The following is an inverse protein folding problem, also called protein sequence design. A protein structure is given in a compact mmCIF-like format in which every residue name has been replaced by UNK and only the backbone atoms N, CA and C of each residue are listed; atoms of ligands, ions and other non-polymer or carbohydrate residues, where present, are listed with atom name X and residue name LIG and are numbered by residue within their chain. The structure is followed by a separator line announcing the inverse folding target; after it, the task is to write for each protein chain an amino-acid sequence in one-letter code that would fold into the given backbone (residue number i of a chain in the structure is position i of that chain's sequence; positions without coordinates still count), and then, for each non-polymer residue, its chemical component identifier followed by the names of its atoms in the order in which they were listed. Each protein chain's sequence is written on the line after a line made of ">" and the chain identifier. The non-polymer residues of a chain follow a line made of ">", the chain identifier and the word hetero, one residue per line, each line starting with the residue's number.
data_IF_123727465403
#
_entry.id   IF_123727465403
#
_cell.length_a   1.000
_cell.length_b   1.000
_cell.length_c   1.000
_cell.angle_alpha   90.00
_cell.angle_beta   90.00
_cell.angle_gamma   90.00
#
_symmetry.space_group_name_H-M   'P 1'
#
loop_
_entity.id
_entity.type
_entity.pdbx_description
1 polymer ?
#
# COMPACT_ATOMS: atom_id res chain seq x y z
N UNK A 1 0.15 -18.75 -9.71
CA UNK A 1 -1.05 -17.70 -9.24
C UNK A 1 0.02 -16.82 -10.40
N UNK A 2 -1.32 -16.07 -11.38
CA UNK A 2 -0.44 -14.92 -11.65
C UNK A 2 -0.53 -13.84 -11.14
N UNK A 3 0.29 -12.69 -10.71
CA UNK A 3 -0.52 -11.42 -10.64
C UNK A 3 -0.74 -10.52 -11.78
N UNK A 4 -1.85 -9.89 -11.25
CA UNK A 4 -2.19 -9.17 -12.85
C UNK A 4 -2.07 -7.63 -13.00
N UNK A 5 -1.07 -7.40 -12.06
CA UNK A 5 -0.36 -6.05 -12.52
C UNK A 5 0.83 -5.70 -12.21
N UNK A 6 2.27 -5.72 -13.13
CA UNK A 6 3.68 -5.78 -12.42
C UNK A 6 4.10 -4.28 -12.71
N UNK A 7 3.99 -3.61 -12.10
CA UNK A 7 4.43 -2.18 -12.18
C UNK A 7 5.63 -1.82 -12.18
N UNK A 8 6.27 -2.49 -11.90
CA UNK A 8 7.80 -2.63 -11.83
C UNK A 8 8.71 -1.62 -12.93
N UNK A 9 9.44 -1.33 -12.00
CA UNK A 9 10.24 0.01 -12.95
C UNK A 9 11.14 -0.46 -13.80
N UNK A 10 11.55 0.35 -14.48
CA UNK A 10 12.65 -0.68 -15.96
C UNK A 10 13.78 -0.66 -15.19
N UNK A 11 14.49 -2.34 -15.33
CA UNK A 11 15.12 -2.58 -14.61
C UNK A 11 14.87 -3.51 -13.42
N UNK A 12 13.94 -3.38 -13.05
CA UNK A 12 13.64 -4.29 -11.61
C UNK A 12 12.21 -5.41 -11.80
N UNK A 13 12.52 -6.28 -11.30
CA UNK A 13 13.04 -6.18 -10.06
C UNK A 13 14.83 -7.21 -10.20
N UNK A 14 15.67 -6.36 -9.40
CA UNK A 14 16.95 -6.86 -9.54
C UNK A 14 17.79 -6.93 -8.60
N UNK A 15 17.39 -7.31 -7.78
CA UNK A 15 17.70 -7.86 -6.59
C UNK A 15 19.07 -7.65 -6.06
N UNK A 16 19.23 -5.93 -5.73
CA UNK A 16 20.10 -5.67 -5.68
C UNK A 16 21.38 -5.87 -4.41
N UNK A 17 22.62 -6.50 -4.49
CA UNK A 17 23.34 -7.26 -3.44
C UNK A 17 22.98 -8.86 -3.50
N UNK A 18 21.89 -9.08 -4.13
CA UNK A 18 21.40 -10.58 -3.40
C UNK A 18 20.51 -10.23 -1.95
N UNK A 19 19.70 -9.13 -1.45
CA UNK A 19 19.27 -9.13 -0.99
C UNK A 19 17.74 -7.81 -0.09
N UNK A 20 17.56 -7.93 -1.50
CA UNK A 20 16.11 -6.70 -2.07
C UNK A 20 14.99 -7.86 -1.70
N UNK A 21 14.52 -8.61 -0.79
CA UNK A 21 12.99 -9.36 -0.86
C UNK A 21 12.17 -8.29 -0.48
N UNK A 22 11.82 -6.86 -0.32
CA UNK A 22 10.63 -6.32 0.29
C UNK A 22 10.17 -4.90 -1.17
N UNK A 23 9.08 -5.02 -1.17
CA UNK A 23 8.40 -4.26 -2.42
C UNK A 23 8.43 -2.47 -1.62
N UNK A 24 8.86 -1.63 -2.52
CA UNK A 24 8.96 0.16 -2.13
C UNK A 24 8.37 0.38 -3.58
N UNK A 25 7.32 1.23 -3.45
CA UNK A 25 6.69 1.85 -4.05
C UNK A 25 7.25 3.29 -4.50
N UNK A 26 7.56 3.39 -5.52
CA UNK A 26 8.51 4.66 -6.36
C UNK A 26 7.28 5.09 -7.33
N UNK A 27 7.89 6.94 -7.78
CA UNK A 27 7.30 7.20 -8.29
C UNK A 27 7.28 6.52 -9.73
N UNK A 28 6.16 5.86 -10.53
CA UNK A 28 5.65 5.47 -11.42
C UNK A 28 6.18 3.88 -11.80
N UNK A 29 6.33 2.84 -10.52
CA UNK A 29 6.75 1.96 -10.28
C UNK A 29 7.07 1.51 -9.04
N UNK A 30 7.46 -0.12 -9.10
CA UNK A 30 7.79 -0.91 -8.03
C UNK A 30 9.53 -0.85 -8.25
N UNK A 31 10.27 -0.78 -7.07
CA UNK A 31 11.37 -1.44 -7.07
C UNK A 31 11.61 -2.29 -5.54
N UNK A 32 12.07 -3.63 -5.69
CA UNK A 32 12.55 -4.33 -4.80
C UNK A 32 13.46 -3.85 -4.10
N UNK A 33 13.83 -3.72 -2.79
CA UNK A 33 14.73 -2.76 -1.85
C UNK A 33 14.72 -3.87 -0.69
N UNK A 34 15.73 -3.78 0.46
CA UNK A 34 16.49 -4.42 1.43
C UNK A 34 15.11 -4.06 2.06
N UNK A 35 14.81 -4.92 2.91
CA UNK A 35 13.45 -4.85 4.01
C UNK A 35 14.08 -4.21 5.64
N UNK A 36 15.37 -4.16 5.52
CA UNK A 36 16.22 -3.53 6.78
C UNK A 36 16.04 -2.11 6.43
N UNK A 37 15.60 -1.20 5.16
CA UNK A 37 15.52 0.18 5.34
C UNK A 37 14.22 0.70 5.76
N UNK A 38 14.26 1.71 6.46
CA UNK A 38 13.25 2.46 7.01
C UNK A 38 12.64 3.30 6.50
N UNK A 39 11.09 3.06 5.63
CA UNK A 39 10.42 3.61 4.64
C UNK A 39 9.13 4.16 5.28
N UNK A 40 8.15 5.11 4.82
CA UNK A 40 6.75 4.96 5.21
C UNK A 40 6.02 4.10 4.71
N UNK A 41 4.85 3.72 5.29
CA UNK A 41 4.15 2.36 4.42
C UNK A 41 2.57 2.77 4.28
N UNK A 42 2.16 1.62 3.35
CA UNK A 42 0.71 1.89 2.81
C UNK A 42 0.60 0.60 3.79
N UNK A 43 -1.05 1.10 4.08
CA UNK A 43 -1.86 -0.25 4.79
C UNK A 43 -3.41 -0.17 3.84
N UNK A 44 -3.79 -1.17 3.62
CA UNK A 44 -4.97 -1.32 2.70
C UNK A 44 -5.91 -1.91 4.33
N UNK A 45 -7.21 -1.80 4.38
CA UNK A 45 -8.33 -1.71 4.85
C UNK A 45 -9.79 -2.09 4.20
N UNK A 46 -10.19 -3.32 3.99
CA UNK A 46 -11.82 -3.15 3.89
C UNK A 46 -12.77 -2.04 4.19
N UNK A 47 -13.37 -1.31 2.85
CA UNK A 47 -13.89 -0.46 3.61
C UNK A 47 -14.82 -0.56 4.57
N UNK A 48 -15.40 0.24 5.62
CA UNK A 48 -16.92 -0.53 6.33
C UNK A 48 -17.89 -0.48 5.72
N UNK A 49 -18.81 -1.51 4.95
CA UNK A 49 -19.67 -1.61 4.33
C UNK A 49 -21.02 -1.23 5.86
N UNK A 50 -20.68 -0.37 6.33
CA UNK A 50 -21.95 0.60 6.94
C UNK A 50 -22.01 1.47 6.53
N UNK A 51 -22.94 2.23 5.79
CA UNK A 51 -23.81 3.02 5.66
C UNK A 51 -23.27 4.05 6.82
N UNK A 52 -23.08 5.53 6.34
CA UNK A 52 -22.74 6.20 7.69
C UNK A 52 -24.29 6.54 8.31
N UNK A 53 -24.49 5.61 9.19
CA UNK A 53 -25.97 6.32 10.02
C UNK A 53 -25.13 6.13 11.28
N UNK A 54 -24.98 7.90 11.20
CA UNK A 54 -25.15 8.47 12.40
C UNK A 54 -26.61 8.35 12.69
N UNK A 55 -26.60 7.14 13.86
CA UNK A 55 -27.70 6.66 14.09
C UNK A 55 -27.62 7.76 16.11
N UNK A 56 -26.54 8.49 16.26
CA UNK A 56 -26.52 9.69 16.80
C UNK A 56 -27.75 10.41 16.41
N UNK A 57 -28.89 10.72 16.82
CA UNK A 57 -29.81 11.91 16.94
C UNK A 57 -28.75 13.05 17.01
N UNK A 58 -28.90 14.08 15.92
CA UNK A 58 -28.83 14.45 15.70
C UNK A 58 -29.27 15.96 17.42
N UNK A 59 -28.54 15.91 18.23
CA UNK A 59 -28.95 16.93 19.19
C UNK A 59 -29.03 18.18 18.27
N UNK A 60 -29.79 18.82 17.79
CA UNK A 60 -29.50 20.61 17.45
C UNK A 60 -30.03 21.31 19.05
N UNK A 61 -29.38 21.30 20.01
CA UNK A 61 -28.92 22.85 20.50
C UNK A 61 -29.74 23.68 20.14
N UNK A 62 -31.10 23.75 21.06
CA UNK A 62 -31.87 24.16 20.90
C UNK A 62 -31.28 26.06 20.84
#
# INVERSE_FOLDING_TARGET
>A
TRLGWLVWLPGEPNDFHGAEDCALAKKGGWNDDTCAKFFSWICEKKPVSAPCQWTGTILRSS
#
